data_IF_005678401388
#
_entry.id   IF_005678401388
#
_cell.length_a   1.000
_cell.length_b   1.000
_cell.length_c   1.000
_cell.angle_alpha   90.00
_cell.angle_beta   90.00
_cell.angle_gamma   90.00
#
_symmetry.space_group_name_H-M   'P 1'
#
loop_
_entity.id
_entity.type
_entity.pdbx_description
1 polymer ?
#
# COMPACT_ATOMS: atom_id res chain seq x y z
N UNK A 1 9.45 8.22 -19.63
CA UNK A 1 9.34 7.25 -21.10
C UNK A 1 7.59 7.28 -21.58
N UNK A 2 6.74 7.46 -21.05
CA UNK A 2 5.34 7.36 -21.76
C UNK A 2 5.36 8.50 -22.88
N UNK A 3 5.84 9.89 -22.29
CA UNK A 3 5.89 10.95 -23.07
C UNK A 3 6.50 11.11 -24.12
N UNK A 4 7.71 10.68 -24.18
CA UNK A 4 8.51 10.61 -25.26
C UNK A 4 8.46 9.77 -26.06
N UNK A 5 8.19 8.59 -25.61
CA UNK A 5 6.80 7.58 -26.94
C UNK A 5 5.72 7.82 -28.05
N UNK A 6 4.82 8.48 -26.76
CA UNK A 6 3.67 9.26 -27.33
C UNK A 6 3.86 10.11 -28.16
N UNK A 7 5.24 11.31 -27.78
CA UNK A 7 5.64 12.20 -28.77
C UNK A 7 6.34 11.60 -30.29
N UNK A 8 7.25 10.47 -30.34
CA UNK A 8 7.71 9.92 -31.62
C UNK A 8 6.59 9.58 -32.13
N UNK A 9 5.63 8.96 -31.79
CA UNK A 9 4.44 8.19 -32.88
C UNK A 9 3.88 9.49 -33.04
N UNK A 10 3.55 10.19 -32.25
CA UNK A 10 2.49 11.10 -33.28
C UNK A 10 3.45 11.74 -34.33
N UNK A 11 4.89 12.40 -34.15
CA UNK A 11 5.88 12.76 -35.40
C UNK A 11 5.47 11.49 -36.42
N UNK A 12 5.79 10.44 -36.30
CA UNK A 12 5.50 9.66 -37.46
C UNK A 12 4.35 9.38 -38.01
N UNK A 13 3.25 9.61 -37.19
CA UNK A 13 1.84 10.02 -37.93
C UNK A 13 1.37 11.37 -38.29
N UNK A 14 2.07 12.08 -37.97
CA UNK A 14 1.85 13.25 -39.15
C UNK A 14 2.65 13.11 -40.21
N UNK A 15 3.88 12.24 -40.62
CA UNK A 15 4.55 11.72 -41.83
C UNK A 15 4.03 11.14 -42.51
N UNK A 16 2.91 10.21 -41.97
CA UNK A 16 1.99 9.19 -42.39
C UNK A 16 0.97 10.12 -43.33
N UNK A 17 0.31 11.08 -42.45
CA UNK A 17 -0.97 12.21 -42.71
C UNK A 17 -0.11 12.59 -44.02
N UNK A 18 0.87 12.82 -43.98
CA UNK A 18 1.38 14.40 -45.39
C UNK A 18 1.55 12.89 -46.54
N UNK A 19 2.02 11.99 -45.92
CA UNK A 19 1.42 10.94 -47.08
C UNK A 19 0.87 10.21 -47.70
N UNK A 20 -0.21 11.19 -47.19
CA UNK A 20 -2.15 10.33 -47.70
C UNK A 20 -2.63 9.50 -47.30
N UNK A 21 -2.36 8.58 -45.90
CA UNK A 21 -2.87 7.57 -45.16
C UNK A 21 -3.88 7.97 -44.42
N UNK A 22 -5.06 7.74 -44.47
CA UNK A 22 -5.94 7.66 -43.63
C UNK A 22 -6.16 7.68 -42.35
N UNK A 23 -6.10 8.58 -41.80
CA UNK A 23 -6.50 8.21 -40.22
C UNK A 23 -6.84 6.56 -39.27
N UNK A 24 -7.85 6.38 -40.09
CA UNK A 24 -8.37 5.21 -39.61
C UNK A 24 -7.32 3.83 -39.81
N UNK A 25 -6.42 3.88 -40.66
CA UNK A 25 -5.48 2.93 -41.09
C UNK A 25 -4.51 3.47 -40.18
N UNK A 26 -3.73 3.92 -39.84
CA UNK A 26 -2.49 4.91 -38.96
C UNK A 26 -3.17 3.82 -37.61
N UNK A 27 -4.15 3.90 -37.08
CA UNK A 27 -4.73 3.92 -36.00
C UNK A 27 -4.57 2.16 -35.97
N UNK A 28 -5.18 1.53 -36.71
CA UNK A 28 -5.32 -0.17 -37.11
C UNK A 28 -3.99 -0.66 -36.71
N UNK A 29 -3.02 0.68 -37.93
CA UNK A 29 -1.66 -0.28 -37.86
C UNK A 29 -1.17 -0.34 -36.73
N UNK A 30 -0.77 1.11 -35.35
CA UNK A 30 -0.70 0.62 -33.95
C UNK A 30 -1.37 0.24 -33.33
N UNK A 31 -2.54 -0.50 -33.43
CA UNK A 31 -3.00 -1.17 -32.41
C UNK A 31 -2.04 -2.87 -32.93
N UNK A 32 -2.63 -2.82 -33.75
CA UNK A 32 -2.03 -4.00 -34.38
C UNK A 32 -0.22 -4.42 -34.47
N UNK A 33 0.44 -3.53 -34.45
CA UNK A 33 1.94 -2.91 -34.02
C UNK A 33 2.26 -3.55 -32.38
N UNK A 34 0.98 -2.71 -31.46
CA UNK A 34 0.98 -2.56 -29.91
C UNK A 34 1.11 -4.10 -29.35
N UNK A 35 -0.26 -5.14 -30.16
CA UNK A 35 -0.36 -6.41 -29.97
C UNK A 35 0.97 -7.28 -30.27
N UNK A 36 1.59 -7.07 -31.82
CA UNK A 36 2.88 -7.85 -31.83
C UNK A 36 3.73 -7.59 -30.55
N UNK A 37 4.18 -6.75 -30.08
CA UNK A 37 4.89 -5.49 -29.48
C UNK A 37 4.82 -6.16 -28.24
N UNK A 38 4.02 -6.16 -27.50
CA UNK A 38 3.47 -6.97 -26.24
C UNK A 38 3.93 -9.06 -26.13
N UNK A 39 3.53 -9.26 -27.74
CA UNK A 39 3.68 -10.83 -27.74
C UNK A 39 5.52 -11.14 -27.85
N UNK A 40 6.26 -9.85 -28.60
CA UNK A 40 7.60 -10.00 -28.36
C UNK A 40 8.53 -10.07 -27.25
N UNK A 41 8.08 -8.85 -25.92
CA UNK A 41 8.31 -8.70 -25.02
C UNK A 41 8.30 -9.84 -24.19
N UNK A 42 7.19 -10.60 -24.02
CA UNK A 42 7.05 -11.65 -23.51
C UNK A 42 8.14 -12.71 -23.62
N UNK A 43 8.42 -13.01 -25.14
CA UNK A 43 9.51 -13.29 -25.78
C UNK A 43 10.56 -13.14 -24.97
N UNK A 44 11.20 -11.95 -24.82
CA UNK A 44 12.23 -11.34 -24.42
C UNK A 44 12.50 -11.08 -22.88
N UNK A 45 11.49 -11.60 -22.31
CA UNK A 45 11.84 -11.46 -20.40
C UNK A 45 12.16 -12.73 -19.93
N UNK A 46 13.41 -12.26 -20.22
CA UNK A 46 14.08 -13.37 -19.84
C UNK A 46 14.08 -13.92 -18.02
N UNK A 47 13.93 -12.94 -17.14
CA UNK A 47 13.63 -13.54 -15.63
C UNK A 47 12.66 -13.22 -14.93
N UNK A 48 11.24 -14.24 -14.92
CA UNK A 48 10.25 -13.69 -13.97
C UNK A 48 10.65 -14.10 -12.77
N UNK A 49 10.12 -13.54 -11.85
CA UNK A 49 10.36 -13.81 -10.35
C UNK A 49 10.10 -15.15 -10.00
N UNK A 50 10.41 -16.19 -9.20
CA UNK A 50 10.32 -17.81 -9.10
C UNK A 50 9.09 -17.23 -7.94
N UNK A 51 8.38 -18.57 -7.96
CA UNK A 51 7.01 -18.31 -7.24
C UNK A 51 7.69 -19.44 -5.95
N UNK A 52 7.67 -20.02 -4.78
CA UNK A 52 7.46 -18.61 -3.69
C UNK A 52 8.30 -17.51 -3.64
N UNK A 53 7.84 -15.91 -3.51
CA UNK A 53 7.93 -14.92 -3.82
C UNK A 53 9.14 -15.01 -2.51
N UNK A 54 10.38 -14.93 -2.57
CA UNK A 54 11.33 -14.93 -1.02
C UNK A 54 12.01 -13.23 -1.47
N UNK A 55 11.94 -12.55 -0.07
CA UNK A 55 12.35 -11.24 0.46
C UNK A 55 13.44 -10.97 -0.60
N UNK A 56 14.62 -11.73 -0.49
CA UNK A 56 15.48 -11.66 -1.76
C UNK A 56 15.40 -11.42 -2.83
N UNK A 57 14.71 -12.33 -3.72
CA UNK A 57 14.53 -11.99 -4.79
C UNK A 57 13.07 -11.19 -5.42
N UNK A 58 12.53 -10.50 -4.67
CA UNK A 58 11.59 -8.99 -4.70
C UNK A 58 13.04 -8.03 -4.24
N UNK A 59 14.04 -7.64 -3.66
CA UNK A 59 14.69 -7.06 -3.53
C UNK A 59 15.31 -6.52 -4.62
N UNK A 60 15.81 -7.65 -5.39
CA UNK A 60 16.88 -7.12 -6.97
C UNK A 60 15.91 -7.11 -7.57
N UNK A 61 14.35 -7.37 -7.72
CA UNK A 61 13.69 -6.72 -8.63
C UNK A 61 13.10 -5.60 -8.30
N UNK A 62 13.00 -4.59 -6.99
CA UNK A 62 12.79 -3.22 -6.47
C UNK A 62 14.14 -2.91 -6.62
N UNK A 63 15.31 -3.14 -6.47
CA UNK A 63 16.78 -2.49 -6.90
C UNK A 63 17.09 -1.33 -8.04
N UNK A 64 16.42 -1.79 -9.52
CA UNK A 64 16.87 -0.50 -10.45
C UNK A 64 15.83 0.06 -10.28
N UNK A 65 14.32 0.13 -10.11
CA UNK A 65 13.20 1.56 -9.73
C UNK A 65 13.72 1.88 -8.66
N UNK A 66 14.32 1.43 -7.39
CA UNK A 66 14.98 2.69 -6.19
C UNK A 66 16.26 3.41 -6.75
N UNK A 67 17.27 2.89 -7.20
CA UNK A 67 18.25 3.29 -8.14
C UNK A 67 18.10 4.29 -8.48
N UNK A 68 17.22 4.29 -9.74
CA UNK A 68 16.83 5.74 -10.39
C UNK A 68 16.56 6.43 -9.95
N UNK A 69 16.30 6.86 -8.23
CA UNK A 69 15.88 7.89 -7.45
C UNK A 69 16.47 7.95 -6.36
N UNK A 70 17.07 6.79 -5.69
CA UNK A 70 18.23 7.33 -4.49
C UNK A 70 19.00 6.22 -4.76
N UNK A 71 20.19 6.94 -5.25
CA UNK A 71 21.50 5.65 -5.27
C UNK A 71 22.19 6.50 -4.08
N UNK A 72 22.71 4.91 -4.08
CA UNK A 72 23.49 4.72 -2.29
C UNK A 72 22.61 4.07 -1.52
N UNK A 73 21.76 4.40 -0.90
CA UNK A 73 20.74 3.28 -0.18
C UNK A 73 19.73 2.36 -1.09
N UNK A 74 20.01 2.03 -1.71
CA UNK A 74 19.41 0.39 -2.79
C UNK A 74 19.21 -0.42 -2.16
N UNK A 75 20.09 -0.97 -1.60
CA UNK A 75 19.94 -2.16 -0.76
C UNK A 75 19.17 -2.53 0.70
N UNK A 76 19.28 -1.28 1.27
CA UNK A 76 18.62 -1.21 2.42
C UNK A 76 17.14 -1.10 1.91
N UNK A 77 16.99 0.00 1.23
CA UNK A 77 15.60 0.48 1.33
C UNK A 77 14.61 -0.65 0.02
N UNK A 78 15.50 -1.45 -0.74
CA UNK A 78 14.82 -2.92 -1.54
C UNK A 78 14.45 -3.76 -0.16
N UNK A 79 15.40 -4.31 0.16
CA UNK A 79 14.92 -4.64 1.67
C UNK A 79 13.66 -4.61 2.51
N UNK A 80 13.83 -3.14 2.89
CA UNK A 80 12.48 -2.62 3.70
C UNK A 80 10.91 -2.87 3.00
N UNK A 81 11.36 -2.35 1.65
CA UNK A 81 10.03 -2.63 0.93
C UNK A 81 9.66 -4.50 0.81
N UNK A 82 10.88 -4.79 0.31
CA UNK A 82 10.52 -6.06 0.56
C UNK A 82 9.91 -7.02 1.58
N UNK A 83 10.19 -6.17 2.90
CA UNK A 83 9.48 -6.40 3.82
C UNK A 83 7.67 -6.44 3.99
N UNK A 84 8.05 -4.86 3.65
CA UNK A 84 6.30 -4.56 3.96
C UNK A 84 5.52 -5.05 2.57
N UNK A 85 6.42 -5.33 1.69
CA UNK A 85 5.78 -6.03 0.53
C UNK A 85 5.33 -7.33 0.87
N UNK A 86 5.85 -8.59 1.54
CA UNK A 86 6.24 -9.48 1.88
C UNK A 86 4.56 -9.55 3.27
N UNK A 87 4.40 -8.61 4.28
CA UNK A 87 3.51 -8.93 5.26
C UNK A 87 2.28 -8.67 4.38
N UNK A 88 2.38 -7.54 3.47
CA UNK A 88 0.84 -7.03 3.00
C UNK A 88 0.20 -7.89 1.90
N UNK A 89 1.08 -8.64 1.18
CA UNK A 89 1.08 -9.81 0.58
C UNK A 89 -0.44 -10.82 0.35
N UNK A 90 -1.74 -10.41 -0.57
CA UNK A 90 -2.34 -11.73 0.04
C UNK A 90 -1.94 -12.89 -1.26
N UNK A 91 -2.80 -14.14 -0.76
CA UNK A 91 -2.36 -15.64 -1.27
C UNK A 91 -2.96 -15.43 -3.15
N UNK A 92 -3.33 -14.13 -3.47
CA UNK A 92 -3.28 -13.68 -4.92
C UNK A 92 -3.39 -12.78 -4.98
N UNK A 93 -2.00 -12.79 -5.42
CA UNK A 93 -0.81 -11.16 -6.44
C UNK A 93 -1.89 -10.29 -6.61
N UNK A 94 -2.79 -10.51 -7.63
CA UNK A 94 -3.72 -9.47 -8.21
C UNK A 94 -4.47 -8.65 -7.28
N UNK A 95 -5.12 -8.95 -5.92
CA UNK A 95 -5.52 -8.61 -4.62
C UNK A 95 -4.48 -7.34 -4.30
N UNK A 96 -3.04 -7.23 -4.25
CA UNK A 96 -2.16 -6.50 -3.57
C UNK A 96 -2.74 -4.82 -3.30
N UNK A 97 -3.56 -4.53 -2.19
CA UNK A 97 -3.59 -3.23 -2.31
C UNK A 97 -2.48 -2.28 -1.58
N UNK A 98 -1.83 -0.94 -2.39
CA UNK A 98 -0.66 -0.63 -1.95
C UNK A 98 -1.39 -0.08 -0.63
N UNK A 99 -2.48 0.49 -0.26
CA UNK A 99 -3.17 1.20 0.36
C UNK A 99 -2.81 0.55 1.93
N UNK A 100 -2.51 -0.42 1.94
CA UNK A 100 -2.22 -1.48 3.39
C UNK A 100 -1.07 -1.24 3.85
N UNK A 101 0.17 -0.50 2.80
CA UNK A 101 1.41 -0.11 3.10
C UNK A 101 1.50 1.16 3.99
N UNK A 102 1.66 1.83 4.70
CA UNK A 102 1.56 3.27 5.07
C UNK A 102 2.43 4.16 5.72
N UNK A 103 3.21 4.46 5.38
CA UNK A 103 5.06 5.33 5.15
C UNK A 103 4.53 6.63 5.97
N UNK A 104 5.40 6.41 7.09
CA UNK A 104 5.24 7.76 8.03
C UNK A 104 6.77 8.03 8.22
N UNK A 105 7.17 9.31 8.14
CA UNK A 105 8.43 10.42 8.23
C UNK A 105 8.54 10.18 9.72
N UNK A 106 9.72 10.27 10.17
CA UNK A 106 10.30 10.55 11.92
C UNK A 106 10.65 11.78 11.37
N UNK A 107 10.81 12.66 12.67
CA UNK A 107 11.89 13.72 12.18
C UNK A 107 12.96 13.21 13.52
N UNK A 108 14.24 13.04 12.88
CA UNK A 108 15.21 13.25 13.95
C UNK A 108 15.78 11.88 13.60
N UNK A 109 16.19 11.34 12.69
CA UNK A 109 16.40 9.46 12.69
C UNK A 109 17.06 9.78 11.19
N UNK A 110 17.71 8.52 10.89
CA UNK A 110 18.79 8.74 9.49
C UNK A 110 18.36 7.57 8.78
N UNK A 111 18.50 7.16 7.45
CA UNK A 111 17.69 6.33 6.77
C UNK A 111 18.13 5.07 7.03
N UNK A 112 19.05 4.84 7.72
CA UNK A 112 19.06 3.47 8.35
C UNK A 112 18.75 3.22 9.20
N UNK A 113 18.14 4.06 9.87
CA UNK A 113 17.17 3.66 11.18
C UNK A 113 15.71 3.67 10.79
N UNK A 114 15.52 3.11 9.66
CA UNK A 114 13.99 3.13 8.70
C UNK A 114 13.78 1.35 9.27
N UNK A 115 12.46 1.49 9.60
CA UNK A 115 12.27 -0.22 9.58
C UNK A 115 10.55 -0.08 9.79
N UNK A 116 10.26 -1.69 9.39
CA UNK A 116 8.88 -1.96 9.27
C UNK A 116 8.34 -2.64 10.41
N UNK A 117 7.50 -1.66 11.52
CA UNK A 117 6.99 -2.32 12.51
C UNK A 117 5.87 -2.58 12.34
N UNK A 118 5.93 -3.95 12.56
CA UNK A 118 4.38 -5.01 12.89
C UNK A 118 3.98 -4.89 13.97
N UNK A 119 2.78 -3.78 13.82
CA UNK A 119 1.51 -3.37 14.90
C UNK A 119 1.16 -1.97 15.15
N UNK A 120 1.07 -1.05 13.72
CA UNK A 120 0.58 0.00 13.88
C UNK A 120 -1.04 0.06 14.40
N UNK A 121 -1.41 -0.61 15.04
CA UNK A 121 -2.71 -0.67 14.87
C UNK A 121 -2.93 -0.69 17.03
N UNK A 122 -1.43 -0.96 17.09
CA UNK A 122 -1.66 -0.63 18.58
C UNK A 122 -1.16 0.72 19.10
N UNK A 123 0.04 1.34 18.24
CA UNK A 123 0.92 2.43 17.85
C UNK A 123 -0.85 3.38 17.97
N UNK A 124 -2.29 3.60 17.90
CA UNK A 124 -3.20 4.16 17.65
C UNK A 124 -3.54 5.17 19.26
N UNK A 125 -2.65 3.70 20.20
CA UNK A 125 -3.13 4.26 21.56
C UNK A 125 -2.40 5.37 22.17
N UNK A 126 -0.49 5.11 22.40
CA UNK A 126 0.12 6.13 22.78
C UNK A 126 0.07 7.37 21.63
N UNK A 127 0.22 6.93 20.79
CA UNK A 127 -0.18 8.49 19.88
C UNK A 127 -1.45 9.09 20.44
N UNK A 128 -2.75 8.69 20.78
CA UNK A 128 -3.73 9.09 20.76
C UNK A 128 -3.49 10.19 22.06
N UNK A 129 -3.37 9.26 23.18
CA UNK A 129 -2.81 9.85 24.38
C UNK A 129 -1.63 11.20 24.59
N UNK A 130 -1.03 10.73 23.54
CA UNK A 130 0.32 11.95 23.31
C UNK A 130 -0.60 13.36 22.61
N UNK A 131 -1.12 13.40 21.56
CA UNK A 131 -2.05 13.66 20.99
C UNK A 131 -3.07 14.61 21.81
N UNK A 132 -3.83 13.98 22.40
CA UNK A 132 -4.96 14.67 23.64
C UNK A 132 -4.51 14.80 24.86
N UNK A 133 -3.31 14.28 25.31
CA UNK A 133 -2.68 15.31 26.57
C UNK A 133 -1.79 16.35 26.13
N UNK A 134 -0.38 16.19 25.37
CA UNK A 134 0.49 17.42 25.05
C UNK A 134 0.58 17.95 23.85
N UNK A 135 -1.00 17.78 23.14
CA UNK A 135 -1.03 18.75 22.04
C UNK A 135 -0.91 18.25 20.52
N UNK A 136 -1.33 18.28 19.20
CA UNK A 136 -1.28 18.14 18.27
C UNK A 136 0.16 18.06 17.29
N UNK A 137 0.89 18.85 17.72
CA UNK A 137 2.02 18.44 16.61
C UNK A 137 3.05 18.06 17.67
N UNK A 138 2.88 18.11 19.09
CA UNK A 138 4.28 17.63 20.56
C UNK A 138 4.49 15.67 20.05
N UNK A 139 2.92 15.41 20.07
CA UNK A 139 2.30 14.08 19.93
C UNK A 139 2.94 13.37 18.69
N UNK A 140 3.27 13.83 17.95
CA UNK A 140 3.82 13.10 16.67
C UNK A 140 5.34 13.11 17.15
N UNK A 141 6.28 14.27 17.96
CA UNK A 141 7.79 14.20 18.30
C UNK A 141 8.15 13.07 19.01
N UNK A 142 6.59 12.90 19.98
CA UNK A 142 6.49 11.85 21.30
C UNK A 142 6.22 10.65 20.91
N UNK A 143 6.16 10.03 19.71
CA UNK A 143 6.27 8.62 19.30
C UNK A 143 7.50 8.49 18.57
N UNK A 144 7.94 9.56 17.82
CA UNK A 144 9.18 9.40 17.26
C UNK A 144 10.63 9.42 18.36
N UNK A 145 10.29 10.28 19.66
CA UNK A 145 11.37 9.35 20.91
C UNK A 145 10.80 8.29 21.36
N UNK A 146 9.97 7.77 21.63
CA UNK A 146 9.41 6.58 21.86
C UNK A 146 10.07 5.40 21.03
N UNK A 147 9.92 5.40 19.72
CA UNK A 147 10.40 4.65 18.91
C UNK A 147 11.99 4.02 18.83
N UNK A 148 12.63 5.17 19.04
CA UNK A 148 14.00 5.54 19.66
C UNK A 148 14.44 4.92 20.92
N UNK A 149 13.41 5.32 21.94
CA UNK A 149 14.21 4.24 22.85
C UNK A 149 13.49 2.64 22.83
N UNK A 150 12.47 2.30 22.46
CA UNK A 150 11.73 1.14 22.01
C UNK A 150 12.89 0.49 21.24
N UNK A 151 14.21 0.76 20.21
CA UNK A 151 14.95 -0.03 19.82
C UNK A 151 15.90 -0.42 20.57
N UNK A 152 16.43 0.53 21.76
CA UNK A 152 17.10 -0.36 22.70
C UNK A 152 16.69 -1.79 23.85
N UNK A 153 17.34 -1.92 24.37
CA UNK A 153 17.02 -3.50 25.05
C UNK A 153 16.40 -2.78 26.31
N UNK A 154 15.27 -3.61 26.61
CA UNK A 154 14.66 -3.31 27.63
C UNK A 154 13.31 -1.81 27.19
N UNK A 155 13.63 -1.31 25.82
CA UNK A 155 13.05 -0.62 25.23
C UNK A 155 11.04 -0.77 25.62
N UNK A 156 10.69 -2.11 25.35
CA UNK A 156 9.41 -2.16 25.87
C UNK A 156 8.46 -1.73 26.71
N UNK A 157 9.10 -1.27 28.04
CA UNK A 157 8.48 -0.99 29.03
C UNK A 157 8.58 0.83 29.10
N UNK A 158 8.90 1.67 27.81
CA UNK A 158 8.72 2.85 27.98
C UNK A 158 7.31 3.29 27.22
N UNK A 159 6.88 4.72 27.89
CA UNK A 159 5.52 4.52 27.72
C UNK A 159 5.76 6.80 27.80
N UNK A 160 4.37 7.25 27.60
CA UNK A 160 4.34 8.20 26.96
C UNK A 160 4.47 9.19 28.44
N UNK A 161 4.99 10.02 28.60
CA UNK A 161 5.23 11.28 30.18
C UNK A 161 4.03 12.65 30.05
N UNK A 162 2.94 12.44 30.20
CA UNK A 162 2.06 13.51 29.87
C UNK A 162 2.47 15.04 31.27
N UNK A 163 3.09 14.63 31.63
CA UNK A 163 3.62 15.71 32.99
C UNK A 163 4.85 16.04 32.76
N UNK A 164 6.12 15.87 31.89
CA UNK A 164 7.33 16.09 31.59
C UNK A 164 7.48 17.10 30.83
N UNK A 165 8.10 18.02 30.80
CA UNK A 165 8.31 19.06 30.19
C UNK A 165 9.21 18.88 28.71
N UNK A 166 10.01 18.05 29.13
CA UNK A 166 11.21 17.90 28.29
C UNK A 166 11.42 16.82 26.76
N UNK A 167 11.10 15.08 28.06
CA UNK A 167 11.64 14.45 26.99
C UNK A 167 10.40 13.21 26.63
N UNK A 168 9.00 13.65 27.66
CA UNK A 168 7.65 13.64 27.23
C UNK A 168 7.34 11.73 26.70
N UNK A 169 8.68 11.23 27.53
CA UNK A 169 8.39 9.49 28.10
C UNK A 169 9.27 9.23 29.06
N UNK A 170 8.44 8.07 29.54
CA UNK A 170 8.95 7.22 30.77
C UNK A 170 9.39 6.16 30.58
N UNK A 171 9.82 5.35 32.01
CA UNK A 171 9.73 3.65 32.17
C UNK A 171 8.77 3.48 32.50
N UNK A 172 8.08 2.88 32.30
CA UNK A 172 6.98 2.03 32.93
C UNK A 172 6.92 1.37 34.14
N UNK A 173 8.34 0.46 34.24
CA UNK A 173 8.62 -0.42 35.26
C UNK A 173 9.38 0.33 36.37
N UNK A 174 9.77 1.57 35.99
CA UNK A 174 10.33 2.34 37.05
C UNK A 174 9.52 3.31 37.74
N UNK A 175 8.64 3.33 37.41
CA UNK A 175 7.29 4.12 37.91
C UNK A 175 5.68 3.15 38.62
N UNK A 176 6.52 2.23 38.68
CA UNK A 176 5.35 1.05 38.89
C UNK A 176 3.47 0.91 37.98
N UNK A 177 3.74 1.42 36.94
CA UNK A 177 2.83 1.47 35.82
C UNK A 177 2.43 0.43 35.30
N UNK A 178 2.32 -0.48 35.99
CA UNK A 178 1.30 -1.75 35.13
C UNK A 178 0.05 -1.78 34.56
N UNK A 179 -0.52 -2.61 33.59
CA UNK A 179 -1.45 -2.86 33.01
C UNK A 179 -2.37 -4.74 33.79
N UNK A 180 -3.21 -4.34 33.57
CA UNK A 180 -4.24 -5.69 33.88
C UNK A 180 -4.26 -6.79 32.85
N UNK A 181 -3.03 -7.75 32.67
CA UNK A 181 -3.07 -9.00 32.26
C UNK A 181 -4.64 -9.41 31.51
N UNK A 182 -5.42 -9.33 32.23
CA UNK A 182 -6.98 -9.37 32.14
C UNK A 182 -7.43 -8.87 31.55
N UNK A 183 -7.46 -7.75 31.37
CA UNK A 183 -8.33 -6.23 30.83
C UNK A 183 -7.91 -6.33 29.36
N UNK A 184 -6.22 -6.57 29.10
CA UNK A 184 -5.87 -6.33 27.95
C UNK A 184 -6.18 -7.38 26.76
N UNK A 185 -6.23 -8.74 27.80
CA UNK A 185 -6.02 -9.99 27.33
C UNK A 185 -7.69 -10.10 26.33
N UNK A 186 -9.06 -9.28 27.41
CA UNK A 186 -10.01 -9.33 26.59
C UNK A 186 -10.08 -8.12 25.96
N UNK A 187 -9.53 -7.14 25.93
CA UNK A 187 -9.78 -5.98 25.00
C UNK A 187 -9.16 -6.45 23.66
N UNK A 188 -8.31 -6.94 23.57
CA UNK A 188 -7.18 -7.46 22.25
C UNK A 188 -8.28 -8.72 21.44
N UNK A 189 -9.02 -9.48 22.78
CA UNK A 189 -9.99 -10.76 22.18
C UNK A 189 -11.21 -9.74 21.70
N UNK A 190 -12.10 -8.94 22.19
CA UNK A 190 -13.48 -8.71 21.67
C UNK A 190 -13.11 -7.43 20.91
N UNK A 191 -11.92 -6.35 20.68
CA UNK A 191 -11.44 -6.13 19.41
C UNK A 191 -11.60 -6.89 18.21
N UNK A 192 -10.91 -8.15 18.63
CA UNK A 192 -10.88 -8.89 17.26
C UNK A 192 -11.91 -9.39 16.33
N UNK A 193 -12.52 -9.80 17.45
CA UNK A 193 -14.17 -10.70 17.57
C UNK A 193 -15.13 -9.56 16.87
N UNK A 194 -14.98 -8.13 17.51
CA UNK A 194 -15.76 -6.31 16.65
C UNK A 194 -15.64 -6.64 15.13
N UNK A 195 -14.22 -6.38 15.08
CA UNK A 195 -12.94 -6.32 13.67
C UNK A 195 -13.72 -7.48 12.56
N UNK A 196 -13.95 -8.56 12.96
CA UNK A 196 -14.22 -9.50 12.62
C UNK A 196 -15.58 -9.69 12.00
N UNK A 197 -16.34 -9.48 13.06
CA UNK A 197 -18.28 -9.25 12.61
C UNK A 197 -18.43 -7.46 11.83
N UNK A 198 -17.63 -7.08 11.77
CA UNK A 198 -17.66 -5.89 10.98
C UNK A 198 -17.61 -5.91 9.63
N UNK A 199 -16.20 -6.63 9.16
CA UNK A 199 -15.62 -7.27 8.25
C UNK A 199 -16.51 -8.38 7.64
N UNK A 200 -17.34 -8.82 8.52
CA UNK A 200 -18.29 -10.16 8.03
C UNK A 200 -19.69 -9.57 7.41
N UNK A 201 -19.53 -8.67 7.92
CA UNK A 201 -21.11 -8.00 7.33
C UNK A 201 -20.54 -7.16 6.08
N UNK A 202 -19.36 -6.53 5.80
CA UNK A 202 -19.30 -6.17 4.57
C UNK A 202 -19.27 -7.16 3.60
N UNK A 203 -18.71 -8.07 3.89
CA UNK A 203 -18.46 -9.68 2.87
C UNK A 203 -20.40 -9.88 2.34
N UNK A 204 -21.21 -9.47 3.22
CA UNK A 204 -22.29 -10.04 3.25
C UNK A 204 -23.29 -9.03 1.97
N UNK A 205 -22.86 -7.21 2.19
CA UNK A 205 -22.97 -6.18 1.65
C UNK A 205 -22.66 -6.39 0.15
N UNK A 206 -21.45 -6.63 -0.21
CA UNK A 206 -20.75 -6.70 -1.50
C UNK A 206 -21.91 -8.25 -2.23
N UNK A 207 -21.60 -9.63 -1.75
CA UNK A 207 -22.10 -10.73 -2.26
C UNK A 207 -23.43 -10.64 -3.05
N UNK A 208 -24.36 -9.32 -3.20
CA UNK A 208 -25.48 -9.73 -3.52
C UNK A 208 -25.31 -8.54 -4.67
N UNK A 209 -25.18 -8.43 -6.21
CA UNK A 209 -26.12 -8.54 -7.20
C UNK A 209 -27.12 -9.00 -6.91
N UNK A 210 -28.28 -8.50 -6.51
CA UNK A 210 -29.30 -8.38 -6.55
C UNK A 210 -30.22 -7.65 -8.49
N UNK A 211 -29.70 -8.57 -8.90
CA UNK A 211 -30.81 -9.28 -10.09
C UNK A 211 -32.01 -7.94 -10.41
N UNK A 212 -32.24 -6.46 -10.34
CA UNK A 212 -33.52 -6.31 -10.76
C UNK A 212 -34.93 -7.15 -11.53
N UNK A 213 -35.93 -7.05 -11.36
CA UNK A 213 -36.82 -7.67 -12.20
C UNK A 213 -36.73 -7.56 -13.71
N UNK A 214 -36.61 -8.53 -14.27
CA UNK A 214 -36.74 -8.02 -15.78
C UNK A 214 -37.69 -7.63 -16.52
N UNK A 215 -37.84 -6.10 -16.92
CA UNK A 215 -38.63 -5.29 -17.35
C UNK A 215 -39.55 -6.26 -18.51
N UNK A 216 -40.72 -6.66 -18.56
CA UNK A 216 -41.57 -7.51 -19.64
C UNK A 216 -41.44 -6.41 -21.02
N UNK A 217 -40.23 -7.47 -21.75
CA UNK A 217 -40.57 -6.84 -23.27
C UNK A 217 -41.96 -6.95 -23.70
N UNK A 218 -42.46 -5.59 -24.17
CA UNK A 218 -43.77 -4.97 -24.55
C UNK A 218 -43.88 -6.06 -25.69
N UNK A 219 -44.54 -6.55 -25.98
CA UNK A 219 -45.10 -7.10 -27.35
C UNK A 219 -45.66 -6.32 -27.91
N UNK A 220 -44.79 -6.48 -29.83
CA UNK A 220 -44.88 -6.19 -30.85
C UNK A 220 -46.10 -5.62 -31.36
N UNK A 221 -46.19 -4.22 -32.62
CA UNK A 221 -46.80 -3.62 -32.57
C UNK A 221 -48.33 -4.82 -33.20
N UNK A 222 -49.83 -4.30 -32.99
CA UNK A 222 -50.37 -4.90 -33.45
C UNK A 222 -50.93 -3.79 -34.19
N UNK A 223 -50.73 -3.64 -35.72
CA UNK A 223 -51.41 -2.67 -36.60
C UNK A 223 -51.33 -3.50 -38.05
N UNK A 224 -50.98 -4.75 -38.13
CA UNK A 224 -51.93 -4.97 -39.50
C UNK A 224 -53.70 -4.78 -39.70
N UNK A 225 -53.69 -4.45 -40.88
CA UNK A 225 -55.21 -4.33 -41.42
C UNK A 225 -56.16 -3.75 -40.34
N UNK A 226 -56.29 -2.38 -41.63
CA UNK A 226 -57.40 -1.78 -42.56
C UNK A 226 -57.16 -0.84 -43.82
#
# INVERSE_FOLDING_TARGET
MVLILAGELLKKAEHLLVMGLHPSEIIKGYELASTKGLEELENLSKTSLPSPLTQDSLAKALKPAIASKQYGYEDTLASLVADAAMVVMPPNPKNFNVDNVRVVKIMGSSLSGSRVPMGSALEVIPRRLAENALGGAEGNEIVSRLWAKHESEGGEAWGVDVEAETDSTLLASEHEIFDSLAAKSWAIRLATEAATSVLSVDSIIMSKPTGGPKIPQQAGSWDEDD
#
